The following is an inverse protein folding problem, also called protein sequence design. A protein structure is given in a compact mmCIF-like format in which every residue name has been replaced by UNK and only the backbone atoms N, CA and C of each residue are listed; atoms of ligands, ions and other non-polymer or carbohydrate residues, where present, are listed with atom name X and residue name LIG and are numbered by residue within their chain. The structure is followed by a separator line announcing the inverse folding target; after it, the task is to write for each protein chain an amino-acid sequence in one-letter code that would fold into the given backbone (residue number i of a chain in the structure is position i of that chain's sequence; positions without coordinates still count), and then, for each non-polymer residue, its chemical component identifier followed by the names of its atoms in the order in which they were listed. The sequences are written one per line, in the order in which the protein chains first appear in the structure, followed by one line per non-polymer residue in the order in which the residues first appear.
data_IF_485673561329
#
_entry.id   IF_485673561329
#
_cell.length_a   1.000
_cell.length_b   1.000
_cell.length_c   1.000
_cell.angle_alpha   90.00
_cell.angle_beta   90.00
_cell.angle_gamma   90.00
#
_symmetry.space_group_name_H-M   'P 1'
#
loop_
_entity.id
_entity.type
_entity.pdbx_description
1 polymer ?
#
# COMPACT_ATOMS: atom_id res chain seq x y z
N UNK A 1 -20.46 12.80 -25.31
CA UNK A 1 -20.16 13.08 -23.65
C UNK A 1 -19.81 10.98 -23.16
N UNK A 2 -21.52 10.93 -23.30
CA UNK A 2 -21.57 9.51 -22.73
C UNK A 2 -20.52 8.36 -22.56
N UNK A 3 -19.59 8.01 -23.96
CA UNK A 3 -18.97 7.21 -24.22
C UNK A 3 -17.53 7.89 -23.40
N UNK A 4 -17.14 8.73 -23.14
CA UNK A 4 -15.99 8.88 -22.73
C UNK A 4 -16.40 9.29 -21.04
N UNK A 5 -17.61 9.15 -20.50
CA UNK A 5 -17.52 8.71 -19.15
C UNK A 5 -17.81 7.70 -18.91
N UNK A 6 -18.09 6.41 -19.82
CA UNK A 6 -18.21 5.18 -19.74
C UNK A 6 -16.39 4.65 -19.69
N UNK A 7 -15.83 4.99 -20.30
CA UNK A 7 -14.31 4.60 -20.70
C UNK A 7 -13.21 5.09 -19.41
N UNK A 8 -13.76 6.01 -18.91
CA UNK A 8 -12.90 6.66 -17.69
C UNK A 8 -13.43 5.95 -16.75
N UNK A 9 -14.77 5.65 -16.72
CA UNK A 9 -15.39 4.99 -15.40
C UNK A 9 -14.63 3.28 -15.57
N UNK A 10 -14.55 2.99 -16.42
CA UNK A 10 -13.80 1.49 -16.55
C UNK A 10 -12.13 1.75 -16.51
N UNK A 11 -11.84 2.99 -16.64
CA UNK A 11 -10.07 3.35 -16.28
C UNK A 11 -10.27 3.51 -14.52
N UNK A 12 -10.93 4.08 -14.10
CA UNK A 12 -11.17 4.38 -12.26
C UNK A 12 -10.99 2.68 -12.13
N UNK A 13 -12.28 1.73 -12.66
CA UNK A 13 -12.55 0.17 -11.62
C UNK A 13 -10.99 -0.74 -12.17
N UNK A 14 -10.46 -0.04 -13.30
CA UNK A 14 -9.19 -1.34 -13.61
C UNK A 14 -8.01 -0.38 -12.47
N UNK A 15 -7.65 0.85 -12.25
CA UNK A 15 -7.13 1.71 -11.76
C UNK A 15 -7.60 1.28 -9.59
N UNK A 16 -8.43 1.31 -9.55
CA UNK A 16 -8.47 0.24 -7.96
C UNK A 16 -8.36 -1.01 -8.14
N UNK A 17 -8.79 -1.69 -9.17
CA UNK A 17 -8.58 -3.10 -8.85
C UNK A 17 -6.57 -3.04 -8.96
N UNK A 18 -5.90 -2.30 -9.46
CA UNK A 18 -4.59 -1.89 -9.31
C UNK A 18 -3.94 -1.99 -7.94
N UNK A 19 -4.92 -0.85 -7.54
CA UNK A 19 -4.68 -0.14 -6.45
C UNK A 19 -5.02 -1.03 -5.20
N UNK A 20 -5.65 -1.98 -5.13
CA UNK A 20 -6.40 -3.16 -4.23
C UNK A 20 -5.24 -4.36 -4.68
N UNK A 21 -4.66 -5.20 -5.45
CA UNK A 21 -3.90 -5.63 -5.61
C UNK A 21 -2.22 -4.95 -5.29
N UNK A 22 -2.15 -4.11 -5.46
CA UNK A 22 -0.84 -3.44 -4.96
C UNK A 22 -1.14 -3.54 -2.93
N UNK A 23 -1.84 -2.79 -2.72
CA UNK A 23 -2.05 -2.73 -1.67
C UNK A 23 -2.00 -4.57 -0.53
N UNK A 24 -2.60 -5.33 -1.10
CA UNK A 24 -2.16 -7.15 -1.09
C UNK A 24 -0.84 -6.97 -0.73
N UNK A 25 0.09 -6.73 -1.60
CA UNK A 25 1.22 -7.31 -1.88
C UNK A 25 2.11 -6.11 -0.69
N UNK A 26 2.06 -5.05 -0.63
CA UNK A 26 1.93 -4.02 1.09
C UNK A 26 1.79 -4.97 1.59
N UNK A 27 0.72 -5.25 2.23
CA UNK A 27 0.23 -6.11 3.44
C UNK A 27 1.22 -6.83 3.73
N UNK A 28 1.51 -7.72 2.72
CA UNK A 28 2.65 -9.69 2.71
C UNK A 28 3.76 -8.77 2.78
N UNK A 29 4.52 -7.66 2.26
CA UNK A 29 5.77 -7.11 2.79
C UNK A 29 5.82 -6.55 3.92
N UNK A 30 4.86 -6.14 4.26
CA UNK A 30 4.74 -5.65 5.90
C UNK A 30 4.94 -6.96 6.74
N UNK A 31 3.91 -7.67 6.86
CA UNK A 31 3.81 -8.87 7.38
C UNK A 31 5.39 -9.93 7.68
N UNK A 32 6.16 -9.78 6.27
CA UNK A 32 7.22 -10.10 6.31
C UNK A 32 8.34 -9.12 7.37
N UNK A 33 8.36 -8.17 7.24
CA UNK A 33 8.93 -7.48 7.77
C UNK A 33 9.02 -6.99 9.44
N UNK A 34 7.58 -7.44 9.62
CA UNK A 34 7.64 -7.53 11.03
C UNK A 34 7.82 -8.94 11.49
N UNK A 35 7.78 -10.22 10.79
CA UNK A 35 8.42 -11.18 10.85
C UNK A 35 9.84 -11.72 11.52
N UNK A 36 10.69 -10.86 10.72
CA UNK A 36 11.89 -10.70 10.93
C UNK A 36 12.28 -9.87 12.12
N UNK A 37 11.80 -8.99 12.35
CA UNK A 37 11.61 -8.33 13.75
C UNK A 37 11.61 -8.98 15.07
N UNK A 38 10.21 -9.53 14.73
CA UNK A 38 10.46 -10.44 15.89
C UNK A 38 11.40 -11.37 16.09
N UNK A 39 11.99 -12.29 14.78
CA UNK A 39 12.85 -13.52 15.17
C UNK A 39 13.83 -12.17 15.62
N UNK A 40 14.23 -11.32 15.12
CA UNK A 40 15.75 -10.17 15.46
C UNK A 40 15.49 -10.23 17.50
N UNK A 41 14.46 -9.92 17.60
CA UNK A 41 13.85 -9.97 19.02
C UNK A 41 14.19 -11.44 19.94
N UNK A 42 13.82 -11.98 19.67
CA UNK A 42 14.67 -13.49 20.24
C UNK A 42 15.63 -14.01 19.82
N UNK A 43 16.11 -13.79 18.59
CA UNK A 43 17.48 -13.89 19.05
C UNK A 43 18.38 -13.12 19.90
N UNK A 44 17.85 -11.58 19.81
CA UNK A 44 18.46 -10.84 20.73
C UNK A 44 18.34 -11.08 22.16
N UNK A 45 17.59 -12.04 22.63
CA UNK A 45 17.12 -12.71 23.88
C UNK A 45 17.72 -13.76 24.21
N UNK A 46 17.94 -14.91 23.24
CA UNK A 46 18.88 -15.77 23.44
C UNK A 46 20.28 -15.80 23.58
N UNK A 47 20.57 -14.48 22.79
CA UNK A 47 22.67 -13.93 22.41
C UNK A 47 22.18 -13.63 24.09
N UNK A 48 21.82 -12.74 25.03
CA UNK A 48 21.78 -12.14 26.20
C UNK A 48 21.75 -13.24 27.06
N UNK A 49 20.79 -14.32 26.98
CA UNK A 49 20.81 -15.03 28.24
C UNK A 49 22.17 -15.75 27.93
N UNK A 50 22.45 -16.11 26.92
CA UNK A 50 23.95 -17.78 26.54
C UNK A 50 24.92 -16.43 27.19
N UNK A 51 24.90 -15.22 27.07
CA UNK A 51 26.43 -14.32 28.14
C UNK A 51 26.12 -14.20 29.45
N UNK A 52 24.96 -14.27 29.87
CA UNK A 52 24.83 -14.50 30.91
C UNK A 52 25.06 -15.78 31.98
N UNK A 53 24.58 -16.85 31.08
CA UNK A 53 25.01 -18.16 31.42
C UNK A 53 26.59 -18.23 31.11
N UNK A 54 27.36 -17.73 30.23
CA UNK A 54 28.97 -17.79 30.70
C UNK A 54 29.39 -16.89 31.60
N UNK A 55 28.90 -15.93 31.76
CA UNK A 55 29.24 -14.75 33.22
C UNK A 55 29.45 -15.61 34.65
N UNK A 56 27.96 -16.97 34.79
CA UNK A 56 28.09 -17.09 35.88
C UNK A 56 28.90 -18.49 35.80
N UNK A 57 29.54 -18.93 35.21
CA UNK A 57 29.74 -20.38 35.48
C UNK A 57 31.33 -20.51 35.16
N UNK A 58 31.78 -18.95 35.23
CA UNK A 58 33.48 -19.01 35.31
C UNK A 58 34.61 -19.73 36.48
N UNK A 59 33.96 -20.65 37.64
CA UNK A 59 34.79 -21.43 38.45
C UNK A 59 35.05 -22.67 38.01
N UNK A 60 34.40 -23.52 37.09
CA UNK A 60 34.65 -25.35 36.61
C UNK A 60 34.26 -25.48 35.36
N UNK A 61 34.67 -24.74 34.31
CA UNK A 61 33.81 -24.42 33.47
C UNK A 61 35.27 -25.91 32.41
N UNK A 62 34.32 -26.80 31.92
CA UNK A 62 35.67 -27.98 31.01
C UNK A 62 35.97 -26.96 29.55
N UNK A 63 37.09 -27.17 29.00
CA UNK A 63 37.36 -26.79 28.01
C UNK A 63 36.08 -27.12 26.39
N UNK A 64 35.24 -28.17 26.62
CA UNK A 64 34.16 -28.74 25.63
C UNK A 64 33.32 -27.48 25.68
N UNK A 65 32.79 -27.08 27.44
CA UNK A 65 32.20 -26.22 27.37
C UNK A 65 32.22 -24.86 26.77
N UNK A 66 33.42 -24.27 26.86
CA UNK A 66 34.07 -23.13 26.39
C UNK A 66 34.04 -23.02 24.50
N UNK A 67 34.71 -24.14 24.56
CA UNK A 67 34.94 -24.15 22.90
C UNK A 67 32.98 -24.15 22.21
N UNK A 68 32.14 -24.73 23.04
CA UNK A 68 30.56 -24.42 22.57
C UNK A 68 30.38 -23.41 22.69
N UNK A 69 30.26 -22.75 23.71
CA UNK A 69 29.66 -21.73 24.05
C UNK A 69 30.46 -20.14 23.30
N UNK A 70 31.51 -20.49 22.46
CA UNK A 70 31.92 -19.69 22.15
C UNK A 70 31.74 -19.91 20.12
N UNK A 71 31.47 -21.43 20.02
CA UNK A 71 30.87 -21.56 18.75
C UNK A 71 29.20 -20.96 18.20
N UNK A 72 28.44 -21.32 19.53
CA UNK A 72 27.18 -20.80 19.46
C UNK A 72 26.95 -18.93 19.30
N UNK A 73 27.56 -18.56 20.51
CA UNK A 73 27.55 -17.01 19.88
C UNK A 73 28.40 -16.52 18.47
N UNK A 74 29.53 -17.41 17.76
CA UNK A 74 29.73 -16.91 16.79
C UNK A 74 28.11 -17.31 16.01
N UNK A 75 27.34 -17.95 15.96
CA UNK A 75 26.57 -18.54 14.90
C UNK A 75 25.11 -17.77 15.42
N UNK A 76 25.62 -17.74 16.54
CA UNK A 76 24.17 -15.98 17.09
C UNK A 76 24.52 -14.92 16.45
N UNK A 77 25.54 -14.65 16.31
CA UNK A 77 26.33 -13.16 15.77
C UNK A 77 26.06 -13.24 14.33
N UNK A 78 26.45 -14.47 13.63
CA UNK A 78 26.04 -14.22 11.67
C UNK A 78 24.57 -14.34 11.53
N UNK A 79 23.77 -15.16 12.71
CA UNK A 79 22.39 -15.50 12.45
C UNK A 79 21.57 -13.86 12.72
N UNK A 80 22.20 -13.41 13.70
CA UNK A 80 21.61 -11.57 13.75
C UNK A 80 22.34 -11.17 12.87
N UNK A 81 23.69 -11.25 12.54
CA UNK A 81 23.79 -10.14 11.28
C UNK A 81 23.17 -10.30 10.24
N UNK A 82 22.53 -11.57 9.53
CA UNK A 82 22.29 -12.08 8.43
C UNK A 82 20.43 -11.75 8.24
N UNK A 83 19.54 -11.51 9.53
CA UNK A 83 18.54 -11.37 10.21
C UNK A 83 18.32 -9.53 9.74
N UNK A 84 19.00 -8.98 10.46
CA UNK A 84 19.44 -7.50 10.21
C UNK A 84 19.27 -7.28 8.80
N UNK A 85 20.81 -8.01 7.76
CA UNK A 85 20.29 -7.44 6.79
C UNK A 85 19.21 -7.96 5.34
N UNK A 86 18.38 -8.80 6.25
CA UNK A 86 17.27 -9.32 5.64
C UNK A 86 16.57 -8.27 5.81
N UNK A 87 16.08 -7.96 6.95
CA UNK A 87 15.03 -6.76 8.13
C UNK A 87 15.30 -5.21 6.59
N UNK A 88 16.43 -5.23 6.84
CA UNK A 88 17.22 -4.11 5.93
C UNK A 88 16.04 -3.89 4.46
N UNK A 89 16.56 -5.36 4.09
CA UNK A 89 16.16 -5.48 2.57
C UNK A 89 14.73 -5.41 2.74
N UNK A 90 14.02 -5.94 3.22
CA UNK A 90 12.29 -5.80 3.52
C UNK A 90 11.52 -4.55 4.00
N UNK A 91 12.08 -3.74 4.97
CA UNK A 91 12.04 -2.60 4.91
C UNK A 91 11.89 -1.51 3.84
N UNK A 92 13.23 -1.49 3.01
CA UNK A 92 13.79 -1.10 1.45
C UNK A 92 12.24 -1.25 0.79
N UNK A 93 12.11 -2.35 0.62
CA UNK A 93 11.33 -2.86 -0.11
C UNK A 93 9.38 -2.67 0.13
N UNK A 94 9.44 -2.51 1.09
CA UNK A 94 8.27 -1.83 1.72
C UNK A 94 7.89 -0.37 1.90
N UNK A 95 9.01 -0.02 1.62
CA UNK A 95 9.08 1.83 1.17
C UNK A 95 8.87 1.94 -0.45
N UNK A 96 9.56 1.00 -1.03
CA UNK A 96 8.91 0.78 -2.46
C UNK A 96 7.98 0.71 -2.92
N UNK A 97 7.07 -0.62 -2.10
CA UNK A 97 5.98 -0.79 -2.55
C UNK A 97 4.72 0.26 -1.79
N UNK A 98 5.44 0.93 -0.43
CA UNK A 98 4.61 2.22 -0.51
C UNK A 98 4.25 2.94 -1.03
N UNK A 99 5.64 3.62 -1.91
CA UNK A 99 5.80 4.63 -2.73
C UNK A 99 4.76 4.43 -4.14
N UNK A 100 4.91 3.38 -4.64
CA UNK A 100 3.69 2.68 -5.40
C UNK A 100 2.15 2.72 -5.34
N UNK A 101 1.81 2.47 -3.92
CA UNK A 101 0.54 2.39 -3.82
C UNK A 101 0.43 3.76 -3.33
N UNK A 102 0.98 4.78 -3.00
CA UNK A 102 0.37 6.13 -3.21
C UNK A 102 0.22 6.42 -4.47
N UNK A 103 1.32 6.16 -5.50
CA UNK A 103 1.43 6.48 -7.02
C UNK A 103 -0.18 5.88 -7.72
N UNK A 104 -0.79 4.75 -7.47
CA UNK A 104 -2.01 4.39 -7.50
C UNK A 104 -3.27 4.90 -7.18
N UNK A 105 -2.92 5.05 -5.75
CA UNK A 105 -3.97 6.15 -4.89
C UNK A 105 -3.90 7.53 -5.51
N UNK A 106 -2.83 8.21 -6.27
CA UNK A 106 -2.97 9.70 -6.69
C UNK A 106 -4.02 9.33 -8.01
N UNK A 107 -3.49 8.22 -8.58
CA UNK A 107 -3.87 8.20 -10.16
C UNK A 107 -5.47 7.57 -10.28
N UNK A 108 -6.16 6.77 -8.90
CA UNK A 108 -6.89 6.71 -8.91
C UNK A 108 -7.95 8.23 -8.30
N UNK A 109 -7.57 8.91 -7.74
CA UNK A 109 -7.86 9.96 -7.27
C UNK A 109 -8.23 11.06 -8.38
N UNK A 110 -7.25 11.50 -9.29
CA UNK A 110 -7.09 11.61 -10.65
C UNK A 110 -8.51 11.47 -11.36
N UNK A 111 -8.60 10.26 -11.51
CA UNK A 111 -9.43 9.48 -12.66
C UNK A 111 -10.95 9.70 -11.98
N UNK A 112 -11.38 9.93 -10.33
CA UNK A 112 -12.16 9.86 -10.32
C UNK A 112 -12.84 11.89 -10.12
N UNK A 113 -11.43 12.72 -10.05
CA UNK A 113 -11.71 14.37 -10.47
C UNK A 113 -12.28 14.43 -11.62
N UNK A 114 -11.84 13.87 -12.73
CA UNK A 114 -11.76 14.03 -14.19
C UNK A 114 -13.53 13.52 -14.51
N UNK A 115 -13.65 12.52 -13.96
CA UNK A 115 -14.77 11.41 -13.85
C UNK A 115 -16.05 12.28 -13.61
N UNK A 116 -15.97 13.04 -12.34
CA UNK A 116 -16.81 13.87 -11.51
C UNK A 116 -17.32 15.42 -12.51
N UNK A 117 -16.18 15.65 -13.16
CA UNK A 117 -16.20 17.09 -13.79
C UNK A 117 -16.77 16.83 -15.26
N UNK A 118 -16.41 15.39 -15.89
CA UNK A 118 -17.60 14.94 -17.36
C UNK A 118 -18.62 14.85 -16.57
N UNK A 119 -19.24 14.40 -15.62
CA UNK A 119 -20.65 13.96 -15.34
C UNK A 119 -21.18 15.58 -14.73
N UNK A 120 -20.80 16.51 -13.78
CA UNK A 120 -21.14 17.64 -13.60
C UNK A 120 -21.28 18.31 -15.40
N UNK A 121 -19.78 18.04 -16.32
CA UNK A 121 -20.38 18.87 -17.49
C UNK A 121 -21.62 18.48 -18.40
N UNK A 122 -21.59 16.79 -18.12
CA UNK A 122 -23.00 16.59 -18.97
C UNK A 122 -24.25 16.82 -18.79
N UNK A 123 -24.27 16.82 -16.78
CA UNK A 123 -25.82 16.89 -16.48
C UNK A 123 -26.28 18.84 -16.65
N UNK A 124 -24.69 20.15 -16.76
CA UNK A 124 -24.89 20.70 -17.48
C UNK A 124 -25.10 20.98 -18.72
N UNK A 125 -25.19 19.99 -19.92
CA UNK A 125 -25.33 20.05 -21.16
C UNK A 125 -27.04 19.83 -21.52
N UNK A 126 -27.27 18.61 -20.30
CA UNK A 126 -28.75 18.36 -20.13
C UNK A 126 -29.47 19.21 -19.93
N UNK A 127 -29.28 19.77 -18.46
CA UNK A 127 -30.15 20.43 -18.08
C UNK A 127 -30.26 22.06 -19.27
N UNK A 128 -29.25 22.36 -19.66
CA UNK A 128 -29.27 23.61 -21.04
C UNK A 128 -30.37 23.30 -21.99
N UNK A 129 -30.19 21.62 -22.55
CA UNK A 129 -31.16 21.26 -23.63
C UNK A 129 -32.80 20.70 -23.46
N UNK A 130 -32.65 20.66 -21.98
CA UNK A 130 -34.20 20.81 -21.65
C UNK A 130 -34.57 22.28 -21.32
N UNK A 131 -34.08 23.33 -20.99
CA UNK A 131 -34.53 24.71 -20.92
C UNK A 131 -34.87 24.81 -21.91
N UNK A 132 -34.03 25.17 -23.37
CA UNK A 132 -34.11 25.25 -24.39
C UNK A 132 -34.88 24.67 -25.29
N UNK A 133 -35.50 23.16 -24.93
CA UNK A 133 -37.21 22.92 -25.02
C UNK A 133 -38.71 22.85 -24.79
N UNK A 134 -38.08 24.04 -23.29
CA UNK A 134 -38.97 24.23 -22.29
C UNK A 134 -39.27 25.89 -23.38
N UNK A 135 -38.72 26.71 -23.20
CA UNK A 135 -38.41 27.85 -23.99
C UNK A 135 -38.70 28.05 -25.14
N UNK A 136 -38.72 26.78 -26.02
CA UNK A 136 -39.24 26.86 -27.88
C UNK A 136 -40.32 26.15 -27.73
N UNK A 137 -40.95 25.08 -26.78
CA UNK A 137 -42.49 25.20 -26.25
C UNK A 137 -43.22 26.24 -26.06
N UNK A 138 -43.03 27.26 -24.85
CA UNK A 138 -43.38 28.29 -24.60
C UNK A 138 -43.36 29.25 -25.76
N UNK A 139 -42.69 29.50 -26.79
CA UNK A 139 -42.96 29.99 -28.09
C UNK A 139 -43.58 30.07 -29.04
N UNK A 140 -43.60 28.79 -29.10
CA UNK A 140 -44.81 27.77 -30.38
C UNK A 140 -46.16 28.26 -29.41
N UNK A 141 -46.30 27.94 -28.68
CA UNK A 141 -47.43 28.13 -27.97
C UNK A 141 -47.88 30.19 -27.64
N UNK A 142 -47.25 30.89 -27.82
CA UNK A 142 -47.64 32.33 -27.62
C UNK A 142 -47.55 32.46 -29.30
N UNK A 143 -47.04 32.17 -30.26
CA UNK A 143 -46.67 32.22 -31.74
C UNK A 143 -48.26 31.82 -31.90
N UNK A 144 -49.14 30.26 -31.21
CA UNK A 144 -50.64 30.00 -31.68
C UNK A 144 -51.33 30.92 -31.46
N UNK A 145 -51.30 31.72 -30.40
CA UNK A 145 -52.24 32.34 -29.32
C UNK A 145 -52.14 34.09 -30.29
N UNK A 146 -51.21 34.32 -31.07
CA UNK A 146 -51.26 35.69 -32.04
C UNK A 146 -51.96 35.59 -33.33
N UNK A 147 -52.12 34.29 -33.64
CA UNK A 147 -53.28 34.07 -34.88
C UNK A 147 -54.34 33.98 -34.42
#
# INVERSE_FOLDING_TARGET
MKNKVRAVSKLQQIAEQNRDRQSKVFEQQQQQASYFEQQLNALGALKAACQTLGANGSAHMSSTVLQNTASVQLMLSRMLHHHQHEKAVMDAECLRAKSQLEACHAKVKGLETVLERWKAKQHYEQAKKEQKQIEDLINARRKRKRL
#
